data_IF_999870818755
#
_entry.id   IF_999870818755
#
_cell.length_a   1.000
_cell.length_b   1.000
_cell.length_c   1.000
_cell.angle_alpha   90.00
_cell.angle_beta   90.00
_cell.angle_gamma   90.00
#
_symmetry.space_group_name_H-M   'P 1'
#
loop_
_entity.id
_entity.type
_entity.pdbx_description
1 polymer ?
#
# COMPACT_ATOMS: atom_id res chain seq x y z
N UNK A 1 -19.57 -10.42 5.19
CA UNK A 1 -18.06 -10.84 5.09
C UNK A 1 -18.79 -10.63 3.11
N UNK A 2 -17.75 -9.44 2.45
CA UNK A 2 -17.58 -9.00 1.02
C UNK A 2 -16.85 -9.98 0.22
N UNK A 3 -17.23 -11.15 -0.44
CA UNK A 3 -16.46 -12.24 -1.07
C UNK A 3 -16.38 -11.99 -2.49
N UNK A 4 -17.13 -11.06 -2.95
CA UNK A 4 -16.98 -10.29 -4.73
C UNK A 4 -16.15 -10.52 -5.32
N UNK A 5 -15.09 -10.02 -4.85
CA UNK A 5 -13.93 -10.00 -5.04
C UNK A 5 -13.18 -11.23 -5.91
N UNK A 6 -13.61 -12.04 -4.85
CA UNK A 6 -12.55 -13.39 -4.64
C UNK A 6 -13.40 -14.75 -5.51
N UNK A 7 -14.78 -14.65 -5.75
CA UNK A 7 -15.94 -15.21 -6.83
C UNK A 7 -15.66 -14.65 -7.78
N UNK A 8 -15.49 -13.39 -8.54
CA UNK A 8 -14.89 -12.97 -9.56
C UNK A 8 -13.43 -13.28 -9.97
N UNK A 9 -12.82 -13.32 -8.77
CA UNK A 9 -11.69 -13.76 -9.26
C UNK A 9 -11.43 -15.71 -9.50
N UNK A 10 -12.36 -16.43 -9.00
CA UNK A 10 -12.22 -17.83 -9.32
C UNK A 10 -13.60 -17.80 -10.69
N UNK A 11 -13.92 -16.48 -11.09
CA UNK A 11 -14.69 -16.96 -12.23
C UNK A 11 -16.45 -17.53 -12.14
N UNK A 12 -16.51 -17.71 -10.46
CA UNK A 12 -17.94 -17.87 -10.15
C UNK A 12 -19.20 -16.87 -10.57
N UNK A 13 -20.39 -17.16 -10.27
CA UNK A 13 -21.37 -16.23 -10.57
C UNK A 13 -21.44 -14.55 -9.41
N UNK A 14 -21.26 -13.39 -10.07
CA UNK A 14 -20.96 -12.35 -8.64
C UNK A 14 -22.69 -11.30 -8.86
N UNK A 15 -23.39 -11.00 -8.14
CA UNK A 15 -24.93 -9.86 -8.15
C UNK A 15 -24.07 -8.25 -8.71
N UNK A 16 -22.55 -7.97 -8.43
CA UNK A 16 -22.28 -7.02 -9.63
C UNK A 16 -20.56 -7.15 -9.64
N UNK A 17 -20.27 -6.19 -10.69
CA UNK A 17 -18.39 -6.21 -10.90
C UNK A 17 -17.83 -5.99 -9.49
N UNK A 18 -16.87 -6.58 -8.96
CA UNK A 18 -16.14 -5.96 -8.27
C UNK A 18 -15.07 -4.84 -8.50
N UNK A 19 -14.64 -4.16 -7.93
CA UNK A 19 -13.82 -2.86 -8.51
C UNK A 19 -12.92 -2.66 -6.70
N UNK A 20 -11.83 -2.15 -7.01
CA UNK A 20 -10.56 -2.16 -6.15
C UNK A 20 -9.65 -0.74 -7.23
N UNK A 21 -8.76 -0.36 -6.45
CA UNK A 21 -8.08 0.57 -7.09
C UNK A 21 -6.50 0.79 -7.75
N UNK A 22 -5.51 0.44 -8.29
CA UNK A 22 -4.13 0.64 -7.47
C UNK A 22 -3.79 1.80 -7.13
N UNK A 23 -3.42 2.15 -6.00
CA UNK A 23 -2.36 3.27 -4.97
C UNK A 23 -3.96 3.86 -4.30
N UNK A 24 -4.81 3.05 -4.29
CA UNK A 24 -6.03 3.29 -3.31
C UNK A 24 -5.86 4.11 -1.95
N UNK A 25 -4.94 3.49 -1.54
CA UNK A 25 -3.81 4.46 -0.50
C UNK A 25 -3.17 5.44 -0.83
N UNK A 26 -3.03 6.91 -1.04
CA UNK A 26 -2.57 7.38 -1.14
C UNK A 26 -3.13 9.21 -0.86
N UNK A 27 -2.14 9.82 -1.37
CA UNK A 27 -1.96 11.51 -1.44
C UNK A 27 -3.19 12.59 -1.57
N UNK A 28 -4.33 11.55 -2.39
CA UNK A 28 -5.26 12.08 -2.83
C UNK A 28 -6.48 12.18 -1.59
N UNK A 29 -6.18 11.53 -0.80
CA UNK A 29 -7.17 11.37 0.87
C UNK A 29 -6.26 12.13 1.81
N UNK A 30 -7.31 12.72 2.35
CA UNK A 30 -6.92 14.09 3.30
C UNK A 30 -6.73 13.31 5.14
N UNK A 31 -7.09 12.16 4.69
CA UNK A 31 -6.49 10.90 6.18
C UNK A 31 -4.94 10.56 5.52
N UNK A 32 -4.48 10.31 4.72
CA UNK A 32 -3.34 9.18 4.25
C UNK A 32 -2.44 10.61 4.51
N UNK A 33 -3.12 12.14 4.22
CA UNK A 33 -2.09 13.05 4.31
C UNK A 33 -1.89 13.33 6.01
N UNK A 34 -2.53 13.29 6.88
CA UNK A 34 -2.83 13.39 8.11
C UNK A 34 -2.01 12.97 8.83
N UNK A 35 -1.85 11.20 8.24
CA UNK A 35 -0.96 10.33 8.73
C UNK A 35 0.72 10.23 8.27
N UNK A 36 0.60 11.05 6.53
CA UNK A 36 1.70 10.98 6.62
C UNK A 36 2.66 12.52 6.97
N UNK A 37 2.08 13.35 7.30
CA UNK A 37 2.05 14.42 8.01
C UNK A 37 3.04 14.31 9.65
N UNK A 38 3.06 13.11 10.62
CA UNK A 38 3.12 12.37 11.75
C UNK A 38 4.59 11.48 11.55
N UNK A 39 4.54 10.64 10.36
CA UNK A 39 5.53 9.70 10.37
C UNK A 39 5.94 9.61 8.64
N UNK A 40 7.00 9.38 8.60
CA UNK A 40 7.77 8.86 7.35
C UNK A 40 7.28 7.84 6.37
N UNK A 41 7.82 7.21 5.50
CA UNK A 41 6.81 6.66 4.70
C UNK A 41 7.64 4.77 5.14
N UNK A 42 8.73 4.95 5.37
CA UNK A 42 9.43 3.92 5.72
C UNK A 42 8.56 3.64 7.27
N UNK A 43 8.34 4.30 8.13
CA UNK A 43 7.65 4.16 9.67
C UNK A 43 6.32 3.80 9.19
N UNK A 44 5.57 4.37 8.33
CA UNK A 44 4.57 4.05 8.00
C UNK A 44 4.74 2.76 7.68
N UNK A 45 5.03 1.93 6.74
CA UNK A 45 4.98 0.63 6.00
C UNK A 45 5.78 -0.60 6.91
N UNK A 46 6.61 0.05 8.09
CA UNK A 46 6.93 -0.91 8.95
C UNK A 46 6.59 -1.11 10.44
N UNK A 47 4.95 -0.03 10.49
CA UNK A 47 4.65 0.13 11.90
C UNK A 47 3.14 -0.96 11.25
N UNK A 48 2.88 -2.38 11.70
CA UNK A 48 1.80 -2.73 11.53
C UNK A 48 0.40 -1.85 11.90
N UNK A 49 0.32 -0.98 12.44
CA UNK A 49 -0.91 -0.56 13.08
C UNK A 49 -1.12 0.65 12.19
N UNK A 50 0.05 1.51 11.62
CA UNK A 50 -0.21 2.70 10.41
C UNK A 50 -0.72 1.91 9.15
N UNK A 51 0.35 1.06 8.54
CA UNK A 51 0.27 0.42 7.47
C UNK A 51 -1.48 -0.26 7.34
N UNK A 52 -2.15 -0.86 8.52
CA UNK A 52 -3.17 -1.84 8.24
C UNK A 52 -4.49 0.06 8.34
N UNK A 53 -4.03 0.74 9.44
CA UNK A 53 -4.53 2.09 9.34
C UNK A 53 -5.05 3.10 7.91
N UNK A 54 -3.94 2.90 7.45
CA UNK A 54 -3.26 3.39 5.43
C UNK A 54 -4.66 2.66 4.55
N UNK A 55 -4.18 1.29 4.87
CA UNK A 55 -4.51 0.30 4.20
C UNK A 55 -6.60 0.17 3.72
N UNK A 56 -6.89 0.82 5.09
CA UNK A 56 -8.24 0.13 5.64
C UNK A 56 -9.31 1.39 4.63
N UNK A 57 -8.53 3.10 4.49
CA UNK A 57 -9.27 4.12 4.68
C UNK A 57 -9.74 4.23 3.06
N UNK A 58 -9.39 3.99 2.27
CA UNK A 58 -10.03 3.54 0.94
C UNK A 58 -11.22 2.68 0.73
N UNK A 59 -11.27 1.50 1.75
CA UNK A 59 -12.26 0.63 1.60
C UNK A 59 -13.64 1.33 2.42
N UNK A 60 -13.05 2.04 3.23
CA UNK A 60 -13.61 2.97 4.35
C UNK A 60 -14.85 4.25 3.13
N UNK A 61 -13.88 4.90 2.88
CA UNK A 61 -13.98 6.13 2.14
C UNK A 61 -14.65 6.10 0.23
N UNK A 62 -14.41 4.93 -0.14
CA UNK A 62 -14.76 4.46 -1.71
C UNK A 62 -15.56 3.18 -1.73
N UNK A 63 -15.74 2.27 -0.77
CA UNK A 63 -16.98 1.44 -0.66
C UNK A 63 -16.22 0.63 -1.87
N UNK A 64 -14.93 0.13 -2.08
CA UNK A 64 -14.41 -0.94 -3.00
C UNK A 64 -14.57 -2.27 -1.96
N UNK A 65 -14.38 -3.15 -2.79
CA UNK A 65 -14.55 -4.85 -2.81
C UNK A 65 -13.29 -5.65 -2.63
N UNK A 66 -12.01 -4.54 -2.28
CA UNK A 66 -11.00 -5.12 -1.73
C UNK A 66 -10.05 -3.86 -1.40
N UNK A 67 -9.36 -4.02 -0.55
CA UNK A 67 -8.15 -3.79 -0.15
C UNK A 67 -7.08 -4.45 -0.40
N UNK A 68 -5.94 -3.30 -1.02
CA UNK A 68 -4.36 -3.94 -1.13
C UNK A 68 -3.30 -3.53 0.31
N UNK A 69 -2.83 -4.01 0.67
CA UNK A 69 -1.91 -3.69 1.86
C UNK A 69 -0.83 -2.65 1.70
N UNK A 70 -1.05 -1.68 2.41
CA UNK A 70 0.10 -0.45 2.30
C UNK A 70 1.16 -0.82 2.75
N UNK A 71 1.89 -0.57 1.69
CA UNK A 71 3.28 -1.10 1.77
C UNK A 71 4.40 -0.91 0.41
N UNK A 72 5.80 -0.80 0.30
CA UNK A 72 6.86 -0.51 -0.84
C UNK A 72 7.27 -1.97 -1.16
N UNK A 73 7.39 -2.12 -2.54
CA UNK A 73 7.84 -3.16 -3.06
C UNK A 73 9.34 -3.38 -3.19
N UNK A 74 9.88 -2.34 -2.28
CA UNK A 74 11.50 -2.19 -2.07
C UNK A 74 12.16 -2.70 -0.43
N UNK A 75 10.76 -3.27 0.07
CA UNK A 75 10.96 -3.58 1.82
C UNK A 75 11.66 -4.52 1.41
N UNK A 76 11.76 -5.76 0.82
CA UNK A 76 12.13 -7.06 0.48
C UNK A 76 14.02 -6.87 0.22
N UNK A 77 14.17 -5.51 -0.58
CA UNK A 77 16.16 -5.04 -0.63
C UNK A 77 16.47 -4.81 0.55
N UNK A 78 15.51 -4.16 1.26
CA UNK A 78 16.12 -3.52 2.56
C UNK A 78 16.30 -4.96 3.60
N UNK A 79 15.53 -5.79 3.21
CA UNK A 79 15.95 -6.80 4.21
C UNK A 79 17.30 -7.61 4.01
N UNK A 80 17.04 -7.68 2.43
CA UNK A 80 18.20 -8.41 1.89
C UNK A 80 20.01 -7.74 1.95
N UNK A 81 19.52 -6.28 2.91
CA UNK A 81 21.09 -5.63 3.36
C UNK A 81 21.12 -4.67 2.26
N UNK A 82 20.08 -4.23 1.89
CA UNK A 82 20.70 -3.08 0.37
C UNK A 82 20.03 -1.59 1.89
N UNK A 83 21.14 -0.43 1.66
CA UNK A 83 20.34 0.71 1.80
C UNK A 83 19.53 1.50 1.04
N UNK A 84 18.06 1.41 2.04
CA UNK A 84 16.93 1.64 1.20
C UNK A 84 16.72 2.75 1.79
N UNK A 85 16.51 4.32 1.31
CA UNK A 85 15.92 5.84 1.89
C UNK A 85 15.06 6.36 0.81
N UNK A 86 13.99 7.06 1.06
CA UNK A 86 13.06 7.96 0.45
C UNK A 86 13.26 8.97 0.75
N UNK A 87 13.46 9.90 -0.44
CA UNK A 87 13.98 11.40 -0.10
C UNK A 87 12.89 11.61 -0.77
N UNK A 88 12.36 12.68 -0.16
CA UNK A 88 11.27 13.64 -0.70
C UNK A 88 11.51 14.37 -2.11
N UNK A 89 10.63 14.25 -2.84
CA UNK A 89 10.01 14.19 -4.64
C UNK A 89 11.76 13.80 -5.42
N UNK A 90 12.43 13.27 -4.64
CA UNK A 90 13.56 12.47 -5.77
C UNK A 90 13.15 10.72 -5.67
N UNK A 91 12.05 9.71 -5.06
CA UNK A 91 11.81 8.90 -4.90
C UNK A 91 12.64 8.01 -3.85
N UNK A 92 12.61 6.33 -4.26
CA UNK A 92 13.63 5.60 -3.68
C UNK A 92 14.89 5.66 -3.72
N UNK A 93 16.11 5.39 -2.73
CA UNK A 93 17.15 5.40 -3.33
C UNK A 93 17.81 4.12 -2.83
N UNK A 94 18.40 3.24 -3.82
CA UNK A 94 19.15 2.30 -3.34
C UNK A 94 20.72 2.18 -4.16
N UNK A 95 21.36 1.61 -2.94
CA UNK A 95 22.94 1.56 -3.70
C UNK A 95 22.96 0.50 -4.95
N UNK A 96 23.44 1.23 -6.47
CA UNK A 96 23.22 -0.36 -7.17
C UNK A 96 24.02 -1.55 -6.64
N UNK A 97 23.98 -2.74 -6.97
CA UNK A 97 24.47 -3.71 -7.13
C UNK A 97 25.89 -3.96 -7.42
N UNK A 98 26.95 -3.71 -7.22
CA UNK A 98 28.66 -4.05 -7.57
C UNK A 98 28.87 -5.61 -7.29
N UNK A 99 29.36 -6.04 -8.25
CA UNK A 99 30.41 -7.11 -8.20
C UNK A 99 31.46 -7.00 -7.29
N UNK A 100 32.17 -7.47 -6.31
CA UNK A 100 33.49 -7.11 -5.90
C UNK A 100 34.62 -7.25 -6.28
#
# INVERSE_FOLDING_TARGET
MNDTFLKACKGEEVSHTPVWIMRQAGRYLPEYRAIRGKADFLTMCKTPELAAEVTIQPVDRLNVDAAIMFSDILIPCEAMGQNLSFEENRGPMLDPVRDK
#
